data_IF_710341166758
#
_entry.id   IF_710341166758
#
_cell.length_a   1.000
_cell.length_b   1.000
_cell.length_c   1.000
_cell.angle_alpha   90.00
_cell.angle_beta   90.00
_cell.angle_gamma   90.00
#
_symmetry.space_group_name_H-M   'P 1'
#
loop_
_entity.id
_entity.type
_entity.pdbx_description
1 polymer ?
#
# COMPACT_ATOMS: atom_id res chain seq x y z
N UNK A 1 6.32 1.68 0.90
CA UNK A 1 6.04 0.08 1.15
C UNK A 1 4.27 0.33 0.59
N UNK A 2 3.44 -1.17 0.93
CA UNK A 2 2.09 -1.18 0.53
C UNK A 2 1.40 -0.55 1.71
N UNK A 3 -0.08 -0.58 1.68
CA UNK A 3 -0.68 -0.34 2.92
C UNK A 3 -0.80 0.44 3.67
N UNK A 4 0.00 0.97 3.66
CA UNK A 4 0.67 2.58 4.63
C UNK A 4 -0.76 3.87 4.75
N UNK A 5 -1.18 3.53 3.47
CA UNK A 5 -2.54 4.40 3.33
C UNK A 5 -2.31 5.79 2.34
N UNK A 6 -1.65 5.53 1.58
CA UNK A 6 -1.04 6.93 0.61
C UNK A 6 -2.02 7.40 -0.22
N UNK A 7 -2.95 6.37 -0.78
CA UNK A 7 -4.15 6.75 -1.10
C UNK A 7 -5.21 7.47 -0.50
N UNK A 8 -5.62 6.65 0.66
CA UNK A 8 -6.32 7.38 1.83
C UNK A 8 -5.93 9.09 1.99
N UNK A 9 -4.43 9.13 1.99
CA UNK A 9 -4.11 10.39 3.15
C UNK A 9 -4.64 11.45 1.47
N UNK A 10 -4.30 10.94 0.48
CA UNK A 10 -4.21 11.74 -0.66
C UNK A 10 -6.23 12.19 -0.89
N UNK A 11 -6.70 11.19 -0.32
CA UNK A 11 -8.21 11.35 -0.79
C UNK A 11 -9.11 12.42 0.66
N UNK A 12 -8.12 12.08 1.85
CA UNK A 12 -8.45 13.23 2.92
C UNK A 12 -8.51 14.23 2.81
N UNK A 13 -6.68 14.32 2.28
CA UNK A 13 -6.58 15.95 2.07
C UNK A 13 -7.49 16.56 0.41
N UNK A 14 -7.70 15.60 -0.38
CA UNK A 14 -8.91 16.38 -1.47
C UNK A 14 -10.19 16.87 -0.79
N UNK A 15 -10.75 15.98 0.75
CA UNK A 15 -11.71 16.32 0.68
C UNK A 15 -11.65 17.63 1.54
N UNK A 16 -10.75 18.01 2.45
CA UNK A 16 -10.44 19.18 2.63
C UNK A 16 -10.37 20.43 2.38
N UNK A 17 -9.99 20.35 0.86
CA UNK A 17 -9.99 21.45 0.10
C UNK A 17 -11.55 21.18 -0.95
N UNK A 18 -11.81 22.37 -1.04
CA UNK A 18 -12.86 23.15 -2.19
C UNK A 18 -12.46 22.97 -3.76
N UNK A 19 -11.38 22.34 -3.89
CA UNK A 19 -11.24 21.74 -4.96
C UNK A 19 -11.83 20.52 -5.79
N UNK A 20 -12.09 20.56 -7.43
CA UNK A 20 -12.37 19.36 -7.99
C UNK A 20 -11.64 17.99 -7.36
N UNK A 21 -11.76 17.10 -7.18
CA UNK A 21 -11.02 16.00 -7.15
C UNK A 21 -11.00 14.78 -8.36
N UNK A 22 -10.10 14.52 -8.90
CA UNK A 22 -10.17 13.13 -9.65
C UNK A 22 -9.22 11.97 -9.35
N UNK A 23 -9.38 11.24 -9.34
CA UNK A 23 -8.91 9.54 -9.13
C UNK A 23 -8.91 9.01 -10.63
N UNK A 24 -7.42 8.65 -10.73
CA UNK A 24 -6.77 8.14 -12.13
C UNK A 24 -5.94 6.67 -11.42
N UNK A 25 -5.80 5.51 -11.84
CA UNK A 25 -5.43 4.80 -11.30
C UNK A 25 -4.30 4.64 -12.99
N UNK A 26 -2.98 4.59 -12.36
CA UNK A 26 -2.08 4.19 -13.63
C UNK A 26 -2.02 3.29 -14.17
N UNK A 27 -2.50 2.17 -14.09
CA UNK A 27 -2.14 0.99 -14.43
C UNK A 27 -3.71 0.48 -15.97
N UNK A 28 -4.81 1.54 -15.56
CA UNK A 28 -5.78 1.24 -16.39
C UNK A 28 -5.89 2.78 -17.36
N UNK A 29 -4.88 3.89 -16.83
CA UNK A 29 -5.29 4.88 -17.42
C UNK A 29 -4.78 5.43 -18.98
N UNK A 30 -5.50 6.15 -19.81
CA UNK A 30 -5.43 5.98 -20.88
C UNK A 30 -5.21 7.66 -21.71
N UNK A 31 -4.87 7.88 -22.67
CA UNK A 31 -4.23 9.33 -22.73
C UNK A 31 -5.70 9.75 -23.24
N UNK A 32 -6.71 9.40 -23.23
CA UNK A 32 -8.11 9.96 -23.07
C UNK A 32 -8.32 10.70 -22.14
N UNK A 33 -8.47 9.92 -20.46
CA UNK A 33 -8.80 9.84 -19.78
C UNK A 33 -7.85 11.42 -19.11
N UNK A 34 -6.45 11.25 -19.33
CA UNK A 34 -6.31 12.35 -18.31
C UNK A 34 -6.12 13.56 -19.48
N UNK A 35 -6.51 13.80 -20.73
CA UNK A 35 -6.75 14.88 -21.35
C UNK A 35 -8.33 15.26 -21.09
N UNK A 36 -9.25 14.16 -21.07
CA UNK A 36 -10.41 14.85 -20.30
C UNK A 36 -10.35 15.71 -18.98
N UNK A 37 -9.68 15.26 -18.01
CA UNK A 37 -8.83 15.61 -16.62
C UNK A 37 -8.31 17.08 -17.08
N UNK A 38 -7.45 17.33 -18.11
CA UNK A 38 -7.12 18.49 -18.44
C UNK A 38 -7.87 19.15 -19.00
N UNK A 39 -8.75 18.81 -19.85
CA UNK A 39 -9.85 20.06 -20.39
C UNK A 39 -11.04 20.53 -19.07
N UNK A 40 -10.97 19.45 -18.87
CA UNK A 40 -12.31 19.98 -16.98
C UNK A 40 -11.63 20.65 -16.09
N UNK A 41 -9.69 21.00 -16.05
CA UNK A 41 -9.46 21.62 -15.16
C UNK A 41 -9.13 23.25 -15.84
N UNK A 42 -9.21 23.09 -17.34
CA UNK A 42 -9.17 24.81 -17.96
C UNK A 42 -11.22 25.60 -17.74
N UNK A 43 -11.36 24.20 -17.12
CA UNK A 43 -13.63 24.64 -16.76
C UNK A 43 -13.38 25.38 -15.55
N UNK A 44 -12.58 24.51 -14.82
CA UNK A 44 -12.80 24.68 -13.24
C UNK A 44 -11.13 24.57 -12.67
N UNK A 45 -11.60 26.06 -11.75
CA UNK A 45 -9.71 26.28 -11.63
C UNK A 45 -9.66 25.81 -10.58
N UNK A 46 -8.99 24.82 -10.49
CA UNK A 46 -8.18 24.24 -8.99
C UNK A 46 -8.65 22.71 -9.37
N UNK A 47 -8.14 22.12 -9.92
CA UNK A 47 -8.62 20.90 -9.67
C UNK A 47 -7.17 20.15 -9.38
N UNK A 48 -7.70 18.83 -8.24
CA UNK A 48 -6.54 17.85 -7.75
C UNK A 48 -6.85 16.76 -8.49
N UNK A 49 -5.99 16.21 -8.97
CA UNK A 49 -5.62 14.60 -9.79
C UNK A 49 -4.56 14.00 -8.86
N UNK A 50 -4.99 12.64 -8.58
CA UNK A 50 -4.78 11.89 -7.87
C UNK A 50 -4.25 10.62 -8.86
N UNK A 51 -3.36 10.39 -8.76
CA UNK A 51 -2.51 9.22 -9.32
C UNK A 51 -1.77 8.28 -8.75
N UNK A 52 -2.92 7.31 -8.79
CA UNK A 52 -2.43 6.04 -7.91
C UNK A 52 -1.57 5.26 -9.09
N UNK A 53 -0.89 4.48 -8.13
CA UNK A 53 0.29 3.35 -8.92
C UNK A 53 0.93 4.21 -10.66
N UNK A 54 1.76 5.66 -9.86
CA UNK A 54 2.12 6.51 -10.56
C UNK A 54 3.39 5.85 -11.34
N UNK A 55 4.04 5.04 -11.06
CA UNK A 55 5.30 4.60 -11.46
C UNK A 55 4.56 3.45 -12.73
N UNK A 56 3.50 3.10 -13.25
CA UNK A 56 2.65 2.80 -14.29
C UNK A 56 2.47 3.43 -15.40
N UNK A 57 2.25 5.00 -15.39
CA UNK A 57 1.87 5.92 -16.46
C UNK A 57 3.34 6.08 -17.09
N UNK A 58 3.40 5.65 -18.31
CA UNK A 58 4.40 5.57 -19.44
C UNK A 58 4.74 7.32 -19.23
N UNK A 59 6.17 7.46 -20.10
CA UNK A 59 6.76 8.77 -20.02
C UNK A 59 5.91 9.74 -20.90
N UNK A 60 5.52 9.52 -22.23
CA UNK A 60 5.10 10.33 -23.02
C UNK A 60 3.34 10.51 -22.40
N UNK A 61 2.72 9.99 -21.32
CA UNK A 61 1.60 10.55 -20.56
C UNK A 61 1.89 11.38 -19.38
N UNK A 62 3.27 11.09 -19.02
CA UNK A 62 3.89 12.15 -17.62
C UNK A 62 4.25 13.82 -18.25
N UNK A 63 4.49 13.24 -20.10
CA UNK A 63 5.11 14.81 -20.66
C UNK A 63 3.83 15.00 -20.96
N UNK A 64 3.08 14.91 -21.39
CA UNK A 64 0.95 15.22 -21.01
C UNK A 64 0.67 16.56 -19.62
N UNK A 65 0.77 15.56 -18.53
CA UNK A 65 0.88 16.61 -17.55
C UNK A 65 1.31 17.71 -17.53
N UNK A 66 3.30 17.53 -17.94
CA UNK A 66 3.85 18.40 -17.28
C UNK A 66 3.52 20.36 -17.37
N UNK A 67 3.24 20.02 -18.97
CA UNK A 67 2.29 21.84 -18.87
C UNK A 67 1.63 22.18 -18.14
N UNK A 68 0.23 21.45 -17.71
CA UNK A 68 -0.53 21.51 -16.92
C UNK A 68 -0.14 21.47 -15.64
N UNK A 69 1.20 20.93 -15.03
CA UNK A 69 1.52 21.42 -13.59
C UNK A 69 2.04 22.56 -13.71
N UNK A 70 3.08 22.74 -14.64
CA UNK A 70 3.84 23.93 -14.42
C UNK A 70 2.80 25.54 -14.64
N UNK A 71 1.59 25.56 -15.08
CA UNK A 71 0.84 26.60 -15.33
C UNK A 71 -0.27 26.32 -13.38
N UNK A 72 0.00 25.70 -12.75
CA UNK A 72 -1.03 25.75 -11.66
C UNK A 72 -2.61 25.15 -12.54
N UNK A 73 -2.45 24.67 -13.28
CA UNK A 73 -3.68 24.35 -13.95
C UNK A 73 -4.47 23.17 -12.99
N UNK A 74 -3.61 22.36 -12.87
CA UNK A 74 -3.50 21.16 -11.74
C UNK A 74 -2.65 20.79 -10.97
N UNK A 75 -3.41 20.18 -9.73
CA UNK A 75 -1.85 19.96 -8.57
C UNK A 75 -2.58 18.28 -8.99
N UNK A 76 -1.20 17.62 -8.70
CA UNK A 76 -0.74 16.19 -8.98
C UNK A 76 -0.73 15.71 -8.02
N UNK A 77 -1.19 15.00 -7.03
CA UNK A 77 -0.65 14.13 -6.43
C UNK A 77 -0.44 12.48 -6.58
N UNK A 78 0.58 12.15 -7.23
CA UNK A 78 0.89 10.63 -7.43
C UNK A 78 1.50 9.96 -6.19
N UNK A 79 1.05 8.59 -6.33
CA UNK A 79 1.60 7.61 -5.07
C UNK A 79 1.72 6.93 -6.04
N UNK A 80 2.77 5.93 -5.35
CA UNK A 80 3.84 4.90 -5.77
C UNK A 80 4.44 4.19 -4.55
N UNK A 81 4.75 2.79 -4.89
CA UNK A 81 5.78 2.04 -4.01
C UNK A 81 6.52 1.84 -4.48
N UNK A 82 6.96 2.34 -5.68
CA UNK A 82 8.60 2.00 -6.12
C UNK A 82 9.19 3.37 -6.11
N UNK A 83 10.53 3.50 -6.33
CA UNK A 83 11.25 4.73 -5.98
C UNK A 83 11.20 5.68 -7.08
N UNK A 84 10.44 6.64 -6.59
CA UNK A 84 10.24 8.18 -7.71
C UNK A 84 11.28 8.45 -8.45
N UNK A 85 12.45 8.18 -8.00
CA UNK A 85 14.05 8.83 -8.28
C UNK A 85 14.29 7.78 -10.05
N UNK A 86 13.41 7.12 -10.04
CA UNK A 86 13.95 5.71 -11.22
C UNK A 86 12.02 5.62 -12.16
N UNK A 87 11.54 6.12 -12.04
CA UNK A 87 9.56 5.66 -11.91
C UNK A 87 9.38 7.08 -12.89
N UNK A 88 9.49 8.16 -12.03
CA UNK A 88 9.17 9.55 -12.28
C UNK A 88 10.35 10.86 -13.21
N UNK A 89 9.35 11.17 -14.09
CA UNK A 89 10.19 12.07 -15.12
C UNK A 89 10.52 13.18 -14.38
N UNK A 90 12.33 13.25 -14.72
CA UNK A 90 12.86 13.95 -13.90
C UNK A 90 12.43 15.64 -14.51
N UNK A 91 11.87 16.04 -15.23
CA UNK A 91 10.65 17.23 -15.46
C UNK A 91 10.09 17.30 -14.60
N UNK A 92 8.95 16.92 -14.45
CA UNK A 92 7.75 16.28 -13.24
C UNK A 92 8.23 16.06 -11.64
N UNK A 93 9.33 15.03 -11.30
CA UNK A 93 9.98 15.26 -10.26
C UNK A 93 10.07 16.10 -9.34
N UNK A 94 11.36 17.59 -10.60
CA UNK A 94 11.45 18.56 -10.16
C UNK A 94 10.46 19.95 -9.45
N UNK A 95 8.83 19.66 -10.30
CA UNK A 95 8.03 20.32 -9.73
C UNK A 95 7.04 19.68 -8.42
N UNK A 96 7.36 18.89 -7.94
CA UNK A 96 6.72 17.78 -7.05
C UNK A 96 7.93 17.85 -6.09
N UNK A 97 7.33 17.99 -4.67
CA UNK A 97 7.51 17.53 -3.59
C UNK A 97 7.19 15.78 -3.60
N UNK A 98 8.40 15.13 -2.97
CA UNK A 98 8.22 13.96 -2.71
C UNK A 98 8.35 13.60 -1.29
N UNK A 99 7.17 13.10 -0.48
CA UNK A 99 6.80 12.67 1.05
C UNK A 99 7.18 10.57 0.72
N UNK A 100 7.84 10.98 1.67
CA UNK A 100 8.24 9.13 2.07
C UNK A 100 7.54 8.52 2.99
N UNK A 101 6.31 7.62 3.07
CA UNK A 101 5.80 7.15 4.07
C UNK A 101 6.36 5.62 4.02
N UNK A 102 6.84 5.95 5.74
CA UNK A 102 7.42 4.84 6.26
C UNK A 102 6.09 3.52 6.63
N UNK A 103 6.68 1.97 6.88
CA UNK A 103 6.25 1.50 7.38
C UNK A 103 5.00 1.34 8.35
N UNK A 104 3.88 1.11 8.99
CA UNK A 104 3.40 1.54 10.52
C UNK A 104 4.01 0.63 11.09
N UNK A 105 4.15 1.23 12.34
CA UNK A 105 4.66 0.15 13.18
C UNK A 105 3.37 -1.10 13.51
N UNK A 106 4.20 -2.22 14.49
CA UNK A 106 3.37 -2.87 14.66
C UNK A 106 2.25 -2.78 16.05
N UNK A 107 3.26 -1.76 16.68
CA UNK A 107 2.29 -1.59 17.92
C UNK A 107 1.17 -0.41 17.18
N UNK A 108 1.46 0.23 16.54
CA UNK A 108 -0.05 1.28 15.85
C UNK A 108 -0.86 0.38 14.99
N UNK A 109 -0.31 -0.80 14.16
CA UNK A 109 -1.30 -1.35 13.82
C UNK A 109 -1.98 -2.13 14.71
N UNK A 110 -1.69 -2.93 16.07
CA UNK A 110 -1.89 -3.21 17.01
C UNK A 110 -3.34 -2.38 17.78
N UNK A 111 -3.09 -0.94 17.92
CA UNK A 111 -3.85 -0.72 18.73
C UNK A 111 -4.85 -0.13 18.02
N UNK A 112 -4.85 0.44 16.65
CA UNK A 112 -6.01 0.62 15.82
C UNK A 112 -6.94 -0.42 15.75
N UNK A 113 -5.96 -2.09 15.40
CA UNK A 113 -7.18 -3.24 15.43
C UNK A 113 -7.93 -3.36 16.77
N UNK A 114 -7.44 -2.85 18.06
CA UNK A 114 -7.99 -2.86 18.95
C UNK A 114 -8.79 -2.05 18.93
N UNK A 115 -9.02 -0.68 18.96
CA UNK A 115 -9.83 0.45 18.81
C UNK A 115 -10.78 0.09 18.24
N UNK A 116 -10.59 -0.23 16.39
CA UNK A 116 -11.90 -0.76 15.33
C UNK A 116 -12.67 -2.40 15.99
N UNK A 117 -12.23 -3.00 16.61
CA UNK A 117 -13.17 -4.24 17.17
C UNK A 117 -13.96 -3.43 17.99
N UNK A 118 -13.78 -2.33 18.77
CA UNK A 118 -14.80 -2.07 19.98
C UNK A 118 -15.56 -1.81 19.07
N UNK A 119 -15.70 -1.17 17.70
CA UNK A 119 -16.45 -0.08 17.09
C UNK A 119 -17.79 -0.94 16.89
N UNK A 120 -18.92 -0.63 16.97
CA UNK A 120 -20.22 -1.62 16.99
C UNK A 120 -20.74 -1.17 15.77
N UNK A 121 -20.47 0.01 15.01
CA UNK A 121 -20.78 0.52 13.88
C UNK A 121 -20.67 -0.62 12.56
N UNK A 122 -18.91 -0.86 12.67
CA UNK A 122 -18.21 -1.31 12.09
C UNK A 122 -18.74 -2.63 11.73
N UNK A 123 -18.45 -3.07 13.57
CA UNK A 123 -18.60 -4.95 13.71
C UNK A 123 -19.28 -4.72 14.79
N UNK A 124 -20.51 -5.43 14.54
CA UNK A 124 -22.02 -5.34 15.62
C UNK A 124 -21.64 -6.27 16.16
N UNK A 125 -21.20 -7.40 15.91
CA UNK A 125 -21.03 -8.49 16.56
C UNK A 125 -20.49 -8.41 17.59
N UNK A 126 -21.31 -8.81 18.84
CA UNK A 126 -20.80 -8.88 20.03
C UNK A 126 -19.40 -9.84 20.26
N UNK A 127 -17.90 -9.71 20.15
CA UNK A 127 -16.52 -10.82 19.66
C UNK A 127 -16.38 -10.11 21.25
N UNK A 128 -15.62 -11.01 21.93
CA UNK A 128 -14.77 -10.96 22.82
C UNK A 128 -13.54 -11.76 22.10
N UNK A 129 -12.10 -11.06 21.71
CA UNK A 129 -10.86 -10.74 21.11
C UNK A 129 -9.99 -11.25 22.03
N UNK A 130 -8.86 -11.90 21.98
CA UNK A 130 -7.75 -11.89 22.64
C UNK A 130 -6.90 -10.76 22.46
N UNK A 131 -6.15 -10.05 23.41
CA UNK A 131 -5.14 -9.43 22.68
C UNK A 131 -3.89 -10.06 22.44
N UNK A 132 -3.89 -11.08 22.48
CA UNK A 132 -2.59 -12.12 21.39
C UNK A 132 -3.09 -11.76 20.19
N UNK A 133 -4.40 -12.09 19.69
CA UNK A 133 -4.40 -12.16 18.51
C UNK A 133 -4.61 -11.39 17.67
N UNK A 134 -4.70 -10.13 18.03
CA UNK A 134 -4.60 -8.54 17.54
C UNK A 134 -3.28 -8.60 16.99
N UNK A 135 -2.00 -8.71 18.48
CA UNK A 135 -0.92 -8.79 18.09
C UNK A 135 -0.28 -9.51 16.95
N UNK A 136 -0.96 -11.21 16.98
CA UNK A 136 -0.36 -11.63 16.03
C UNK A 136 -0.70 -11.13 14.80
N UNK A 137 -1.95 -10.41 14.56
CA UNK A 137 -2.07 -10.47 13.40
C UNK A 137 -1.44 -8.78 12.98
N UNK A 138 -1.16 -7.95 13.94
CA UNK A 138 -0.10 -6.84 13.65
C UNK A 138 1.56 -7.52 13.11
N UNK A 139 1.76 -8.02 14.19
CA UNK A 139 3.02 -8.61 13.89
C UNK A 139 3.46 -9.27 12.49
N UNK A 140 2.20 -9.76 11.87
CA UNK A 140 2.41 -11.12 10.35
C UNK A 140 1.93 -10.14 9.42
N UNK A 141 1.24 -8.48 9.80
CA UNK A 141 1.29 -7.94 8.93
C UNK A 141 2.53 -6.66 8.38
N UNK A 142 3.52 -7.04 8.57
CA UNK A 142 4.86 -6.28 8.09
C UNK A 142 4.83 -4.75 7.91
N UNK A 143 3.97 -4.49 8.81
CA UNK A 143 3.71 -2.91 8.64
C UNK A 143 2.60 -2.29 7.36
N UNK A 144 1.60 -3.64 6.80
CA UNK A 144 0.69 -3.53 5.65
C UNK A 144 -0.37 -3.34 6.50
N UNK A 145 -1.11 -2.45 6.70
CA UNK A 145 -2.12 -1.71 7.67
C UNK A 145 -3.57 -3.17 6.62
N UNK A 146 -3.76 -2.81 5.63
CA UNK A 146 -4.40 -3.29 4.16
C UNK A 146 -4.70 -4.29 4.87
N UNK A 147 -3.66 -5.77 4.89
CA UNK A 147 -3.32 -6.58 5.03
C UNK A 147 -3.85 -6.88 6.47
N UNK A 148 -3.67 -6.33 7.33
CA UNK A 148 -3.83 -6.47 9.00
C UNK A 148 -5.45 -6.43 9.12
N UNK A 149 -6.06 -5.60 8.61
CA UNK A 149 -7.45 -4.99 8.22
C UNK A 149 -8.40 -6.24 8.03
N UNK A 150 -7.98 -6.66 6.35
CA UNK A 150 -8.26 -8.14 5.98
C UNK A 150 -8.34 -9.39 6.94
N UNK A 151 -7.45 -9.38 7.03
CA UNK A 151 -7.28 -11.13 7.91
C UNK A 151 -8.41 -10.91 9.42
N UNK A 152 -8.50 -9.20 9.60
CA UNK A 152 -9.21 -9.00 11.07
C UNK A 152 -10.58 -9.54 10.77
N UNK A 153 -11.06 -8.41 9.21
CA UNK A 153 -12.18 -8.68 8.91
C UNK A 153 -13.20 -10.21 8.17
N UNK A 154 -11.75 -11.05 7.64
CA UNK A 154 -12.12 -12.50 7.56
C UNK A 154 -11.98 -13.08 9.14
N UNK A 155 -11.61 -12.84 9.90
CA UNK A 155 -11.26 -13.43 11.35
C UNK A 155 -13.21 -13.22 11.69
N UNK A 156 -13.08 -12.03 11.86
CA UNK A 156 -14.76 -11.91 12.46
C UNK A 156 -15.74 -12.39 11.58
N UNK A 157 -15.58 -12.35 10.10
CA UNK A 157 -16.79 -12.83 9.79
C UNK A 157 -17.11 -14.38 9.68
N UNK A 158 -16.12 -14.82 9.80
CA UNK A 158 -16.25 -16.56 10.36
C UNK A 158 -15.96 -16.50 11.63
N UNK A 159 -16.68 -16.05 12.51
CA UNK A 159 -16.98 -15.91 13.81
C UNK A 159 -18.06 -15.86 13.99
N UNK A 160 -18.84 -16.61 15.14
CA UNK A 160 -20.13 -17.06 15.55
C UNK A 160 -20.54 -15.42 16.28
N UNK A 161 -21.89 -15.11 16.71
CA UNK A 161 -21.88 -14.37 17.76
C UNK A 161 -21.79 -14.54 18.95
N UNK A 162 -21.10 -13.44 19.70
CA UNK A 162 -20.56 -13.45 21.21
C UNK A 162 -19.83 -14.85 21.47
N UNK A 163 -18.85 -15.10 20.31
CA UNK A 163 -17.83 -16.00 20.41
C UNK A 163 -16.23 -15.76 21.08
N UNK A 164 -15.97 -16.20 21.82
CA UNK A 164 -14.48 -15.80 22.25
C UNK A 164 -13.58 -16.40 20.78
N UNK A 165 -12.64 -15.31 21.14
CA UNK A 165 -11.52 -15.43 19.45
C UNK A 165 -10.30 -15.61 20.12
N UNK A 166 -9.67 -17.11 20.33
CA UNK A 166 -8.63 -17.19 20.86
C UNK A 166 -7.57 -16.98 19.53
N UNK A 167 -5.71 -17.13 19.85
CA UNK A 167 -5.31 -17.73 18.95
C UNK A 167 -5.12 -19.03 18.04
N UNK A 168 -5.45 -19.72 18.59
CA UNK A 168 -5.74 -21.07 18.38
C UNK A 168 -6.44 -20.98 17.07
N UNK A 169 -7.88 -20.17 17.13
CA UNK A 169 -9.02 -20.19 16.41
C UNK A 169 -8.12 -18.92 15.15
N UNK A 170 -7.52 -18.27 15.16
CA UNK A 170 -6.56 -18.02 14.32
C UNK A 170 -5.73 -18.65 13.52
N UNK A 171 -4.87 -19.07 14.21
CA UNK A 171 -4.14 -20.50 13.47
C UNK A 171 -4.66 -21.64 12.58
N UNK A 172 -6.05 -21.58 13.32
CA UNK A 172 -6.89 -22.80 12.60
C UNK A 172 -7.02 -22.24 11.21
N UNK A 173 -7.14 -20.93 10.90
CA UNK A 173 -7.71 -20.47 10.20
C UNK A 173 -6.91 -20.50 8.93
N UNK A 174 -6.05 -20.73 9.27
CA UNK A 174 -4.33 -20.31 8.40
C UNK A 174 -4.45 -19.00 8.46
N UNK A 175 -4.77 -18.13 8.67
CA UNK A 175 -4.42 -16.72 8.84
C UNK A 175 -3.22 -16.04 9.86
N UNK A 176 -2.54 -17.43 10.57
CA UNK A 176 -1.16 -16.50 11.49
C UNK A 176 -0.41 -17.04 10.67
N UNK A 177 -0.39 -17.74 9.48
CA UNK A 177 1.06 -18.36 8.65
C UNK A 177 1.40 -17.11 7.49
N UNK A 178 0.69 -16.37 7.31
CA UNK A 178 1.35 -15.52 6.26
C UNK A 178 2.78 -14.94 6.41
N UNK A 179 3.72 -15.79 5.99
CA UNK A 179 4.93 -14.92 5.96
C UNK A 179 4.45 -14.42 4.44
N UNK A 180 4.08 -13.30 4.50
CA UNK A 180 4.29 -12.77 2.90
C UNK A 180 5.53 -12.34 2.11
N UNK A 181 5.98 -13.42 1.86
CA UNK A 181 7.20 -12.79 0.69
C UNK A 181 6.31 -12.22 -0.76
N UNK A 182 6.57 -11.06 -0.58
CA UNK A 182 6.34 -10.53 -1.76
C UNK A 182 6.96 -10.93 -2.66
N UNK A 183 6.58 -12.12 -3.53
CA UNK A 183 6.95 -11.95 -4.93
C UNK A 183 7.73 -11.25 -6.09
N UNK A 184 6.57 -10.09 -5.81
CA UNK A 184 6.68 -9.15 -6.53
C UNK A 184 7.85 -7.75 -5.66
N UNK A 185 7.81 -7.63 -4.83
CA UNK A 185 8.80 -6.98 -4.00
C UNK A 185 10.16 -7.01 -3.42
N UNK A 186 10.44 -6.21 -3.14
CA UNK A 186 11.91 -6.09 -3.09
C UNK A 186 12.45 -6.76 -1.86
N UNK A 187 11.80 -7.48 -1.76
CA UNK A 187 12.31 -8.50 -0.23
C UNK A 187 12.55 -9.99 -1.11
N UNK A 188 11.95 -9.84 -2.31
CA UNK A 188 12.01 -11.40 -3.00
C UNK A 188 13.54 -11.30 -4.12
N UNK A 189 13.53 -9.74 -4.51
CA UNK A 189 14.80 -9.68 -5.23
C UNK A 189 15.82 -9.60 -4.23
N UNK A 190 15.89 -8.96 -3.30
CA UNK A 190 16.94 -8.95 -2.14
C UNK A 190 17.38 -10.74 -1.67
N UNK A 191 16.41 -11.37 -1.75
CA UNK A 191 17.01 -12.79 -1.41
C UNK A 191 17.48 -13.42 -2.74
N UNK A 192 17.26 -13.31 -3.72
CA UNK A 192 17.77 -13.38 -5.48
C UNK A 192 18.93 -12.59 -5.01
N UNK A 193 19.27 -11.36 -4.85
CA UNK A 193 20.43 -10.61 -4.95
C UNK A 193 21.54 -11.65 -3.95
N UNK A 194 21.35 -11.76 -2.71
CA UNK A 194 21.85 -12.42 -1.82
C UNK A 194 22.58 -13.99 -2.05
N UNK A 195 21.16 -14.67 -2.40
CA UNK A 195 21.80 -15.94 -3.71
C UNK A 195 22.89 -16.16 -4.64
N UNK A 196 22.45 -15.22 -5.76
CA UNK A 196 23.27 -15.15 -6.30
C UNK A 196 25.09 -14.52 -5.47
N UNK A 197 24.95 -13.41 -4.85
CA UNK A 197 26.22 -13.30 -4.35
C UNK A 197 26.65 -14.61 -3.83
N UNK A 198 25.74 -14.93 -2.94
CA UNK A 198 26.61 -16.01 -1.81
C UNK A 198 26.76 -17.44 -3.09
N UNK A 199 26.55 -17.38 -4.09
CA UNK A 199 27.30 -18.79 -5.29
C UNK A 199 27.98 -18.22 -5.72
N UNK A 200 28.55 -16.64 -5.75
CA UNK A 200 29.67 -16.19 -6.76
C UNK A 200 30.97 -16.10 -5.69
N UNK A 201 30.57 -16.10 -4.03
CA UNK A 201 31.18 -15.59 -2.89
C UNK A 201 31.84 -17.09 -2.33
N UNK A 202 31.66 -18.60 -3.46
CA UNK A 202 31.39 -19.67 -3.08
C UNK A 202 31.30 -20.53 -1.56
N UNK A 203 29.49 -19.70 -0.77
CA UNK A 203 29.50 -19.63 0.58
C UNK A 203 28.54 -21.07 0.38
N UNK A 204 28.72 -21.80 0.70
CA UNK A 204 27.73 -23.33 0.46
C UNK A 204 26.50 -22.81 1.73
N UNK A 205 26.71 -22.63 2.41
CA UNK A 205 25.61 -22.52 4.03
C UNK A 205 24.79 -21.35 3.64
N UNK A 206 25.24 -20.27 3.05
CA UNK A 206 24.17 -18.82 2.70
C UNK A 206 22.99 -19.34 1.81
N UNK A 207 24.11 -19.94 0.41
CA UNK A 207 23.70 -20.64 -0.77
C UNK A 207 22.52 -21.52 -0.40
N UNK A 208 22.64 -22.42 0.26
CA UNK A 208 21.68 -23.41 0.62
C UNK A 208 20.00 -22.86 1.33
N UNK A 209 21.03 -21.72 2.71
CA UNK A 209 19.87 -20.85 3.02
C UNK A 209 18.86 -20.43 2.61
N UNK A 210 19.80 -19.22 1.33
CA UNK A 210 18.93 -18.28 0.36
C UNK A 210 17.99 -18.80 -0.72
N UNK A 211 18.61 -20.92 -1.02
CA UNK A 211 17.87 -21.21 -1.91
C UNK A 211 16.55 -21.61 -1.15
N UNK A 212 16.95 -22.46 0.38
CA UNK A 212 15.77 -22.47 1.23
C UNK A 212 14.05 -21.17 1.17
N UNK A 213 14.89 -20.19 1.23
CA UNK A 213 14.09 -18.96 0.88
C UNK A 213 13.19 -18.86 -0.02
N UNK A 214 13.90 -19.12 -1.48
CA UNK A 214 13.28 -19.20 -2.29
C UNK A 214 12.33 -20.13 -2.75
N UNK A 215 12.93 -21.10 -2.15
CA UNK A 215 11.79 -22.48 -2.61
C UNK A 215 10.39 -22.45 -1.82
N UNK A 216 10.73 -21.72 -0.53
CA UNK A 216 9.35 -21.45 0.57
C UNK A 216 8.44 -20.36 0.20
N UNK A 217 8.94 -19.45 -0.65
CA UNK A 217 8.21 -18.34 -1.15
C UNK A 217 7.66 -18.46 -2.16
#
# INVERSE_FOLDING_TARGET
PPGTGKTSIANALANELDYKFKILNAVNCTKKDLTTVIEESKRFKKVILLLDEFHRLTKPMQDILLPEIEYDNIYVIGCTTNNPYHTVNPAIRSRLIIFELKQVSENDIYEYLKNISKNNEIFPKNLTIDDDVLKTIALNSSGDLRFSLNTFEILYNLSNENEHITKEKLLSLSLGNFKNYDKDGDAFYDIISAFQKSIRGSDVDASLYYLALLIDS
#
